data_IF_077527747187
#
_entry.id   IF_077527747187
#
_cell.length_a   1.000
_cell.length_b   1.000
_cell.length_c   1.000
_cell.angle_alpha   90.00
_cell.angle_beta   90.00
_cell.angle_gamma   90.00
#
_symmetry.space_group_name_H-M   'P 1'
#
loop_
_entity.id
_entity.type
_entity.pdbx_description
1 polymer ?
#
# COMPACT_ATOMS: atom_id res chain seq x y z
N UNK A 1 21.82 -30.54 22.94
CA UNK A 1 20.68 -31.05 23.58
C UNK A 1 19.45 -29.93 23.40
N UNK A 2 18.58 -30.28 22.93
CA UNK A 2 17.04 -29.69 23.46
C UNK A 2 15.85 -30.08 22.16
N UNK A 3 15.42 -30.96 22.21
CA UNK A 3 14.24 -31.93 21.00
C UNK A 3 13.11 -31.14 21.63
N UNK A 4 12.89 -30.77 20.22
CA UNK A 4 11.10 -30.11 19.61
C UNK A 4 10.16 -31.57 20.69
N UNK A 5 9.25 -30.25 21.12
CA UNK A 5 7.73 -30.72 21.48
C UNK A 5 7.13 -30.24 21.45
N UNK A 6 6.61 -29.88 19.94
CA UNK A 6 5.30 -29.28 19.72
C UNK A 6 4.40 -30.59 19.47
N UNK A 7 3.78 -30.54 20.93
CA UNK A 7 2.47 -31.71 20.83
C UNK A 7 1.30 -31.32 20.10
N UNK A 8 1.07 -31.76 18.79
CA UNK A 8 -0.14 -31.86 17.77
C UNK A 8 -1.27 -32.41 19.03
N UNK A 9 -1.68 -30.67 19.20
CA UNK A 9 -3.45 -30.69 19.58
C UNK A 9 -4.29 -31.51 18.91
N UNK A 10 -4.24 -33.23 19.03
CA UNK A 10 -4.99 -33.99 18.05
C UNK A 10 -7.04 -34.18 18.98
N UNK A 11 -7.22 -32.95 18.98
CA UNK A 11 -8.25 -33.14 19.23
C UNK A 11 -9.43 -33.21 18.11
N UNK A 12 -9.84 -34.63 17.64
CA UNK A 12 -11.25 -34.44 17.04
C UNK A 12 -12.39 -33.85 17.23
N UNK A 13 -12.62 -33.01 16.69
CA UNK A 13 -13.68 -32.11 16.40
C UNK A 13 -14.86 -32.96 15.70
N UNK A 14 -15.18 -34.25 16.34
CA UNK A 14 -16.55 -34.45 16.04
C UNK A 14 -17.81 -33.62 16.32
N UNK A 15 -18.40 -32.57 16.06
CA UNK A 15 -19.29 -32.75 16.12
C UNK A 15 -19.86 -31.57 14.75
N UNK A 16 -20.93 -32.36 14.46
CA UNK A 16 -21.48 -32.21 13.13
C UNK A 16 -22.38 -30.69 13.39
N UNK A 17 -21.55 -29.64 12.36
CA UNK A 17 -22.05 -28.33 12.46
C UNK A 17 -21.82 -28.13 10.75
N UNK A 18 -23.03 -28.14 9.91
CA UNK A 18 -22.86 -28.04 8.91
C UNK A 18 -22.27 -26.77 8.01
N UNK A 19 -20.77 -26.64 8.59
CA UNK A 19 -20.40 -25.32 7.81
C UNK A 19 -20.95 -25.33 6.58
N UNK A 20 -22.02 -24.18 6.33
CA UNK A 20 -22.10 -24.06 5.07
C UNK A 20 -21.23 -23.24 4.11
N UNK A 21 -21.03 -23.03 2.85
CA UNK A 21 -20.22 -22.34 1.93
C UNK A 21 -19.67 -21.02 2.05
N UNK A 22 -20.76 -20.48 2.87
CA UNK A 22 -20.38 -19.34 3.58
C UNK A 22 -18.92 -19.64 4.67
N UNK A 23 -19.24 -20.89 5.61
CA UNK A 23 -18.35 -21.08 6.91
C UNK A 23 -16.55 -21.88 6.30
N UNK A 24 -16.83 -22.03 5.18
CA UNK A 24 -15.54 -22.85 4.03
C UNK A 24 -14.69 -21.14 3.44
N UNK A 25 -15.49 -21.15 3.13
CA UNK A 25 -15.18 -19.74 2.32
C UNK A 25 -14.47 -18.80 3.63
N UNK A 26 -15.01 -18.56 4.67
CA UNK A 26 -14.10 -17.85 5.87
C UNK A 26 -12.72 -18.17 6.04
N UNK A 27 -12.83 -19.90 6.24
CA UNK A 27 -12.05 -20.31 6.61
C UNK A 27 -10.73 -20.44 5.37
N UNK A 28 -10.72 -20.37 4.32
CA UNK A 28 -10.15 -20.49 3.36
C UNK A 28 -9.33 -18.36 3.52
N UNK A 29 -10.31 -17.70 3.74
CA UNK A 29 -9.82 -16.49 3.91
C UNK A 29 -8.78 -16.07 5.12
N UNK A 30 -9.16 -16.82 5.62
CA UNK A 30 -8.06 -16.46 7.14
C UNK A 30 -6.82 -17.51 6.58
N UNK A 31 -7.19 -18.64 5.86
CA UNK A 31 -5.41 -19.28 5.90
C UNK A 31 -5.06 -18.61 5.22
N UNK A 32 -5.25 -17.91 4.27
CA UNK A 32 -4.69 -17.10 2.90
C UNK A 32 -4.12 -15.68 3.60
N UNK A 33 -4.77 -15.37 4.39
CA UNK A 33 -3.82 -14.50 5.03
C UNK A 33 -3.07 -14.56 5.99
N UNK A 34 -3.10 -15.65 6.94
CA UNK A 34 -2.24 -15.82 7.78
C UNK A 34 -0.86 -16.48 6.74
N UNK A 35 -1.08 -17.30 5.68
CA UNK A 35 -0.01 -17.68 5.21
C UNK A 35 0.74 -16.38 4.29
N UNK A 36 0.20 -15.63 3.69
CA UNK A 36 0.47 -14.24 3.53
C UNK A 36 1.46 -13.34 4.74
N UNK A 37 0.92 -13.34 5.92
CA UNK A 37 1.26 -12.77 6.56
C UNK A 37 2.84 -13.23 7.10
N UNK A 38 2.79 -14.55 7.53
CA UNK A 38 3.95 -15.21 7.62
C UNK A 38 4.94 -15.24 6.58
N UNK A 39 4.55 -14.98 5.11
CA UNK A 39 5.50 -14.41 3.88
C UNK A 39 6.34 -13.10 4.29
N UNK A 40 5.11 -12.05 4.20
CA UNK A 40 5.13 -10.81 4.58
C UNK A 40 6.55 -10.62 6.03
N UNK A 41 6.05 -10.88 6.67
CA UNK A 41 7.15 -11.06 8.12
C UNK A 41 8.25 -11.51 8.21
N UNK A 42 8.62 -11.86 7.58
CA UNK A 42 10.04 -12.14 6.56
C UNK A 42 10.38 -11.66 5.66
N UNK A 43 10.23 -10.68 5.31
CA UNK A 43 10.59 -9.59 4.44
C UNK A 43 11.48 -8.48 5.16
N UNK A 44 12.29 -8.08 4.82
CA UNK A 44 12.93 -6.66 5.58
C UNK A 44 12.11 -5.79 6.59
N UNK A 45 12.11 -5.77 7.79
CA UNK A 45 11.19 -4.71 9.05
C UNK A 45 11.86 -3.65 8.73
N UNK A 46 11.45 -2.40 9.41
CA UNK A 46 11.69 -1.22 10.34
C UNK A 46 11.98 -1.74 11.78
N UNK A 47 13.34 -1.14 12.12
CA UNK A 47 13.27 -1.28 13.53
C UNK A 47 12.44 -0.41 14.02
N UNK A 48 11.62 0.61 14.12
CA UNK A 48 11.55 1.81 14.68
C UNK A 48 10.36 2.43 13.95
N UNK A 49 8.74 2.30 14.71
CA UNK A 49 7.82 3.21 14.19
C UNK A 49 7.97 3.98 14.87
N UNK A 50 8.57 4.78 16.23
CA UNK A 50 8.90 5.70 16.87
C UNK A 50 9.30 7.10 16.03
N UNK A 51 9.26 6.66 15.11
CA UNK A 51 9.67 8.39 14.35
C UNK A 51 9.25 10.03 14.74
N UNK A 52 9.72 11.01 14.28
CA UNK A 52 9.36 12.36 13.97
C UNK A 52 7.68 12.46 13.27
N UNK A 53 6.74 13.07 13.82
CA UNK A 53 6.00 13.95 12.93
C UNK A 53 6.30 15.46 12.50
N UNK A 54 6.48 15.28 11.28
CA UNK A 54 6.73 16.80 10.72
C UNK A 54 5.40 17.19 9.93
N UNK A 55 5.04 18.59 9.82
CA UNK A 55 4.27 19.16 8.97
C UNK A 55 5.04 19.66 7.93
N UNK A 56 4.27 19.73 6.77
CA UNK A 56 4.83 19.87 5.58
C UNK A 56 4.78 21.19 5.65
N UNK A 57 6.17 21.74 5.28
CA UNK A 57 6.22 22.96 5.20
C UNK A 57 6.07 24.17 3.91
N UNK A 58 6.81 23.16 2.77
CA UNK A 58 6.82 23.40 1.78
C UNK A 58 5.83 22.87 0.31
N UNK A 59 5.28 23.66 -0.55
CA UNK A 59 3.98 22.94 -1.39
C UNK A 59 4.65 21.93 -2.29
N UNK A 60 5.70 21.41 -1.75
CA UNK A 60 6.40 20.32 -2.82
C UNK A 60 6.12 19.07 -2.69
N UNK A 61 5.06 18.65 -2.50
CA UNK A 61 4.20 16.97 -2.39
C UNK A 61 3.36 16.99 -3.19
N UNK A 62 2.89 16.03 -4.33
CA UNK A 62 2.47 15.72 -5.20
C UNK A 62 1.64 13.93 -4.34
N UNK A 63 0.14 14.01 -4.42
CA UNK A 63 -0.29 12.53 -3.82
C UNK A 63 -1.71 12.44 -4.65
N UNK A 64 -1.04 11.39 -5.60
CA UNK A 64 -2.17 10.89 -6.35
C UNK A 64 -2.94 9.89 -5.77
N UNK A 65 -4.54 9.56 -5.61
CA UNK A 65 -5.81 9.21 -5.36
C UNK A 65 -6.34 10.45 -4.83
N UNK A 66 -7.77 9.66 -5.04
CA UNK A 66 -9.19 10.06 -4.84
C UNK A 66 -9.51 11.44 -4.00
N UNK A 67 -8.09 11.53 -3.61
CA UNK A 67 -8.76 12.38 -2.06
C UNK A 67 -7.49 13.69 -2.00
N UNK A 68 -6.98 13.78 -3.43
CA UNK A 68 -6.23 15.06 -3.69
C UNK A 68 -6.82 16.13 -4.10
N UNK A 69 -6.46 17.40 -3.54
CA UNK A 69 -7.44 18.75 -3.80
C UNK A 69 -8.01 19.40 -5.09
N UNK A 70 -7.47 18.75 -6.10
CA UNK A 70 -7.33 18.76 -7.69
C UNK A 70 -8.82 18.41 -8.01
N UNK A 71 -8.97 17.49 -7.31
CA UNK A 71 -10.00 16.60 -7.49
C UNK A 71 -11.54 17.58 -6.83
N UNK A 72 -12.02 18.36 -7.79
CA UNK A 72 -13.74 19.00 -7.51
C UNK A 72 -14.80 17.54 -7.67
N UNK A 73 -15.71 17.23 -6.77
CA UNK A 73 -16.73 16.85 -6.59
C UNK A 73 -18.26 17.43 -6.39
N UNK A 74 -19.19 17.16 -7.48
CA UNK A 74 -20.43 17.71 -7.61
C UNK A 74 -21.00 17.64 -6.00
N UNK A 75 -20.72 18.80 -5.22
CA UNK A 75 -21.98 18.46 -4.04
C UNK A 75 -23.17 17.96 -4.01
N UNK A 76 -23.54 18.40 -4.96
CA UNK A 76 -25.68 18.21 -4.86
C UNK A 76 -25.28 16.26 -5.04
N UNK A 77 -24.55 14.90 -5.05
CA UNK A 77 -24.68 13.68 -5.44
C UNK A 77 -24.71 12.94 -4.01
N UNK A 78 -24.24 13.10 -2.97
CA UNK A 78 -24.02 12.45 -2.03
C UNK A 78 -25.19 12.67 -0.20
N UNK A 79 -25.72 12.10 -0.58
CA UNK A 79 -26.36 11.71 1.00
C UNK A 79 -25.85 11.08 2.31
N UNK A 80 -24.76 12.54 2.98
CA UNK A 80 -24.28 12.17 4.13
C UNK A 80 -25.28 10.58 5.33
N UNK A 81 -26.73 11.14 5.69
CA UNK A 81 -27.19 11.29 6.93
C UNK A 81 -27.14 9.29 6.51
N UNK A 82 -27.05 8.52 5.26
CA UNK A 82 -27.37 7.40 5.29
C UNK A 82 -26.31 6.09 5.71
N UNK A 83 -25.11 6.79 5.55
CA UNK A 83 -23.41 5.81 6.38
C UNK A 83 -23.48 6.07 7.32
N UNK A 84 -23.84 7.13 8.10
CA UNK A 84 -24.03 7.13 9.74
C UNK A 84 -24.36 5.99 10.40
N UNK A 85 -25.64 5.93 9.94
CA UNK A 85 -26.85 4.38 10.35
C UNK A 85 -25.88 3.34 10.17
N UNK A 86 -25.13 3.32 8.90
CA UNK A 86 -24.82 1.94 8.48
C UNK A 86 -23.08 1.46 9.43
N UNK A 87 -23.23 2.74 9.95
CA UNK A 87 -21.53 2.39 10.41
C UNK A 87 -21.77 2.16 12.15
N UNK A 88 -23.23 2.81 12.30
CA UNK A 88 -22.93 2.84 13.83
C UNK A 88 -23.94 1.64 14.03
N UNK A 89 -24.75 1.08 13.22
CA UNK A 89 -25.59 -0.76 13.09
C UNK A 89 -24.57 -1.73 13.03
N UNK A 90 -23.44 -1.70 12.79
CA UNK A 90 -23.26 -3.21 12.31
C UNK A 90 -22.07 -3.52 13.11
N UNK A 91 -22.11 -4.95 13.65
CA UNK A 91 -21.19 -5.44 14.57
C UNK A 91 -19.99 -5.13 14.49
N UNK A 92 -19.28 -5.12 15.47
CA UNK A 92 -17.54 -5.40 14.98
C UNK A 92 -17.01 -6.53 14.34
N UNK A 93 -17.55 -7.62 14.07
CA UNK A 93 -17.17 -8.76 13.58
C UNK A 93 -17.53 -8.35 12.32
N UNK A 94 -18.54 -7.99 11.64
CA UNK A 94 -18.82 -7.42 10.19
C UNK A 94 -17.86 -6.56 9.90
N UNK A 95 -17.50 -5.23 11.07
CA UNK A 95 -16.33 -4.47 10.47
C UNK A 95 -14.86 -5.17 10.75
N UNK A 96 -14.88 -6.49 11.00
CA UNK A 96 -13.59 -7.45 10.28
C UNK A 96 -13.58 -8.40 9.21
N UNK A 97 -14.88 -7.76 8.62
CA UNK A 97 -14.84 -8.45 7.31
C UNK A 97 -15.34 -7.61 6.55
N UNK A 98 -14.79 -6.17 6.72
CA UNK A 98 -15.27 -4.66 5.46
C UNK A 98 -14.68 -5.32 4.28
N UNK A 99 -15.36 -5.91 3.63
CA UNK A 99 -14.53 -5.82 1.96
C UNK A 99 -16.11 -5.62 1.05
N UNK A 100 -17.58 -5.32 1.87
CA UNK A 100 -18.50 -5.30 1.14
C UNK A 100 -18.83 -3.88 1.52
N UNK A 101 -18.28 -3.11 1.90
CA UNK A 101 -18.96 -2.01 2.31
C UNK A 101 -17.86 -1.18 1.32
N UNK A 102 -17.70 -1.18 0.00
CA UNK A 102 -16.95 -0.64 -0.77
C UNK A 102 -17.75 0.11 -1.54
N UNK A 103 -18.11 1.73 -0.75
CA UNK A 103 -18.55 2.64 -0.96
C UNK A 103 -18.30 3.49 -1.61
N UNK A 104 -17.62 3.02 -3.04
CA UNK A 104 -16.67 4.35 -3.64
C UNK A 104 -17.53 5.03 -4.12
N UNK A 105 -18.94 5.25 -3.56
CA UNK A 105 -19.60 6.56 -4.38
C UNK A 105 -19.51 7.75 -3.22
N UNK A 106 -19.18 8.01 -1.91
CA UNK A 106 -19.56 8.53 -1.27
C UNK A 106 -18.79 9.32 -0.29
N UNK A 107 -17.53 8.80 -0.53
CA UNK A 107 -16.73 9.94 0.39
C UNK A 107 -15.66 10.92 -0.59
N UNK A 108 -16.29 12.60 0.27
CA UNK A 108 -15.85 13.59 0.14
C UNK A 108 -14.94 13.26 0.43
N UNK A 109 -13.45 14.76 0.62
CA UNK A 109 -12.55 15.01 1.21
C UNK A 109 -12.56 14.51 2.77
N UNK A 110 -11.86 13.46 3.20
CA UNK A 110 -12.29 13.39 4.67
C UNK A 110 -11.65 14.74 5.80
N UNK A 111 -13.26 15.24 6.06
CA UNK A 111 -12.78 16.64 6.70
C UNK A 111 -11.87 15.88 7.90
N UNK A 112 -11.56 16.97 8.76
CA UNK A 112 -10.55 16.47 9.66
C UNK A 112 -9.50 15.68 9.63
N UNK A 113 -9.50 15.20 8.58
CA UNK A 113 -7.88 14.47 8.10
C UNK A 113 -6.88 14.97 7.48
N UNK A 114 -5.64 15.05 7.47
CA UNK A 114 -4.69 14.97 6.56
C UNK A 114 -3.53 13.90 6.12
N UNK A 115 -3.27 13.70 4.94
CA UNK A 115 -2.48 12.75 4.56
C UNK A 115 -0.93 12.85 5.63
N UNK A 116 -1.39 11.36 5.92
CA UNK A 116 0.57 11.19 6.48
C UNK A 116 1.59 10.69 5.26
N UNK A 117 2.44 11.15 5.37
CA UNK A 117 3.48 10.61 4.10
C UNK A 117 4.57 9.73 4.39
N UNK A 118 4.78 8.79 4.63
CA UNK A 118 5.98 7.94 4.52
C UNK A 118 6.53 7.74 3.53
N UNK A 119 7.87 8.61 3.26
CA UNK A 119 9.41 8.41 1.69
C UNK A 119 9.97 7.28 2.48
N UNK A 120 10.10 6.72 1.31
CA UNK A 120 10.99 5.42 1.21
C UNK A 120 12.14 5.46 1.18
N UNK A 121 12.66 5.03 3.02
CA UNK A 121 13.77 5.71 3.37
C UNK A 121 13.93 4.47 4.78
N UNK A 122 15.28 4.98 5.12
CA UNK A 122 15.34 3.92 6.68
C UNK A 122 15.17 4.94 8.03
N UNK A 123 14.68 6.39 7.61
CA UNK A 123 14.37 7.07 8.31
C UNK A 123 12.70 6.64 8.32
N UNK A 124 11.97 6.40 10.37
CA UNK A 124 10.45 6.64 10.09
C UNK A 124 10.19 8.44 10.40
N UNK A 125 10.20 8.91 9.88
CA UNK A 125 9.83 10.19 9.35
C UNK A 125 8.14 10.73 9.18
N UNK A 126 7.77 10.57 9.33
CA UNK A 126 5.86 10.82 9.09
C UNK A 126 5.43 12.30 8.41
N UNK A 127 5.37 12.49 7.38
CA UNK A 127 5.30 13.94 7.06
C UNK A 127 3.36 14.16 6.64
N UNK A 128 2.68 15.02 7.81
CA UNK A 128 1.63 15.38 7.49
C UNK A 128 1.55 16.73 6.38
N UNK A 129 0.84 16.21 5.53
CA UNK A 129 0.84 17.15 3.98
C UNK A 129 -1.03 17.31 3.98
N UNK A 130 -0.55 19.07 4.40
CA UNK A 130 -2.46 19.49 4.48
C UNK A 130 -2.60 19.72 3.10
N UNK A 131 -3.56 19.75 2.48
CA UNK A 131 -4.36 20.21 1.48
C UNK A 131 -3.89 21.16 0.57
N UNK A 132 -3.75 22.70 1.20
CA UNK A 132 -3.00 24.01 0.44
C UNK A 132 -1.53 23.80 0.26
N UNK A 133 -1.04 22.40 0.92
CA UNK A 133 0.23 22.06 0.78
C UNK A 133 0.72 21.10 -0.23
N UNK A 134 -0.66 20.76 -0.73
CA UNK A 134 -0.25 19.59 -1.92
C UNK A 134 -0.24 20.34 -3.14
N UNK A 135 0.90 19.68 -4.19
CA UNK A 135 0.67 19.98 -5.44
C UNK A 135 -0.51 19.67 -6.09
N UNK A 136 -0.71 20.65 -7.48
CA UNK A 136 -1.86 20.21 -7.63
C UNK A 136 -1.60 20.77 -9.21
N UNK A 137 -0.57 19.57 -9.82
CA UNK A 137 -0.38 19.47 -11.04
C UNK A 137 -0.85 18.42 -11.74
N UNK A 138 -1.08 18.72 -13.13
CA UNK A 138 -1.54 16.90 -13.64
C UNK A 138 -0.54 16.31 -13.72
N UNK A 139 -0.72 14.88 -13.56
CA UNK A 139 0.34 13.97 -14.13
C UNK A 139 0.65 13.95 -15.47
N UNK A 140 0.08 13.93 -16.20
CA UNK A 140 -0.04 14.06 -17.17
C UNK A 140 1.35 15.20 -17.84
N UNK A 141 1.73 16.34 -17.19
CA UNK A 141 2.61 16.84 -17.13
C UNK A 141 4.20 16.94 -16.80
N UNK A 142 3.57 15.64 -16.06
CA UNK A 142 5.32 14.90 -15.52
C UNK A 142 5.91 14.62 -16.61
N UNK A 143 7.33 15.19 -16.56
CA UNK A 143 8.27 15.30 -17.98
C UNK A 143 9.13 14.32 -17.63
N UNK A 144 9.77 13.14 -18.52
CA UNK A 144 10.61 12.17 -18.40
C UNK A 144 11.34 12.13 -17.43
N UNK A 145 12.33 13.66 -17.46
CA UNK A 145 13.40 13.79 -16.91
C UNK A 145 13.18 13.94 -15.41
N UNK A 146 12.03 14.49 -15.03
CA UNK A 146 11.59 15.03 -13.72
C UNK A 146 11.97 13.68 -12.61
N UNK A 147 12.69 14.22 -11.39
CA UNK A 147 12.91 13.18 -10.45
C UNK A 147 12.26 13.71 -9.59
N UNK A 148 11.60 12.44 -8.60
CA UNK A 148 10.92 12.15 -7.38
C UNK A 148 11.83 11.47 -6.68
N UNK A 149 11.79 11.83 -4.96
CA UNK A 149 11.32 11.13 -4.24
C UNK A 149 10.41 10.34 -4.07
N UNK A 150 10.04 9.00 -3.54
CA UNK A 150 8.90 8.23 -3.88
C UNK A 150 8.29 8.14 -2.70
N UNK A 151 7.19 7.69 -2.06
CA UNK A 151 6.84 7.23 -0.82
C UNK A 151 5.25 6.68 -0.71
N UNK A 152 4.89 6.50 0.20
CA UNK A 152 3.64 6.04 0.66
C UNK A 152 3.04 7.24 1.13
N UNK A 153 1.49 7.38 1.25
CA UNK A 153 0.83 8.38 2.33
C UNK A 153 -0.11 7.52 2.53
N UNK A 154 -1.15 8.03 3.61
CA UNK A 154 -2.16 6.90 4.07
C UNK A 154 -3.13 8.77 4.42
N UNK A 155 -4.14 8.41 4.56
CA UNK A 155 -5.57 9.41 4.59
C UNK A 155 -6.39 8.34 5.88
N UNK A 156 -6.51 9.16 6.84
CA UNK A 156 -7.32 8.17 7.92
C UNK A 156 -8.68 8.84 7.84
N UNK A 157 -10.00 7.65 7.16
CA UNK A 157 -11.30 7.89 7.09
C UNK A 157 -12.44 8.08 8.07
N UNK A 158 -13.03 9.01 8.17
CA UNK A 158 -13.96 9.45 8.91
C UNK A 158 -13.43 9.38 10.36
N UNK A 159 -12.44 9.78 10.51
CA UNK A 159 -11.92 11.17 11.47
C UNK A 159 -12.98 12.08 12.36
N UNK A 160 -14.08 12.82 11.31
CA UNK A 160 -15.03 13.55 12.02
C UNK A 160 -16.22 12.91 12.60
N UNK A 161 -16.41 11.05 12.28
CA UNK A 161 -17.36 10.54 13.00
C UNK A 161 -16.31 9.68 14.03
N UNK A 162 -15.26 9.77 14.24
CA UNK A 162 -14.75 8.91 15.26
C UNK A 162 -12.94 9.53 14.92
N UNK A 163 -12.34 10.09 15.88
CA UNK A 163 -10.92 10.45 15.68
C UNK A 163 -10.02 8.54 15.91
N UNK A 164 -10.91 7.78 16.54
CA UNK A 164 -10.27 6.19 16.89
C UNK A 164 -10.34 5.30 15.41
N UNK A 165 -10.59 5.74 14.05
CA UNK A 165 -11.55 5.30 13.16
C UNK A 165 -10.43 4.28 12.67
N UNK A 166 -10.56 3.04 12.17
CA UNK A 166 -9.16 2.12 11.79
C UNK A 166 -9.12 2.21 10.53
N UNK A 167 -10.03 2.76 9.93
CA UNK A 167 -10.42 2.74 8.47
C UNK A 167 -9.35 4.08 7.44
N UNK A 168 -8.43 3.69 6.73
CA UNK A 168 -7.60 4.33 5.85
C UNK A 168 -7.34 3.90 4.73
N UNK A 169 -7.45 5.38 4.12
CA UNK A 169 -7.11 5.36 2.36
C UNK A 169 -5.60 5.57 2.47
N UNK A 170 -4.92 4.32 1.13
CA UNK A 170 -3.79 5.08 0.48
C UNK A 170 -3.08 4.96 -0.46
N UNK A 171 -2.53 6.19 -0.60
CA UNK A 171 -1.87 6.78 -1.83
C UNK A 171 -0.35 6.78 -2.17
N UNK A 172 0.17 6.87 -3.51
CA UNK A 172 1.16 7.27 -3.52
C UNK A 172 1.67 8.87 -3.46
N UNK A 173 2.93 9.17 -2.72
CA UNK A 173 3.14 10.28 -2.52
C UNK A 173 4.67 10.29 -3.40
N UNK A 174 4.72 11.31 -4.19
CA UNK A 174 6.26 11.77 -5.11
C UNK A 174 6.45 13.82 -4.46
N UNK A 175 7.78 13.65 -4.17
CA UNK A 175 8.11 15.08 -3.40
C UNK A 175 9.04 15.41 -4.95
N UNK A 176 9.07 16.47 -5.11
CA UNK A 176 9.95 16.73 -6.67
C UNK A 176 10.99 16.81 -6.09
N UNK A 177 12.11 16.45 -6.81
CA UNK A 177 13.73 17.07 -7.02
C UNK A 177 14.07 18.10 -7.79
N UNK A 178 14.60 18.83 -7.18
CA UNK A 178 14.59 20.34 -8.08
C UNK A 178 15.58 20.92 -7.32
N UNK A 179 15.52 22.04 -8.02
CA UNK A 179 16.63 23.94 -7.45
C UNK A 179 15.90 23.78 -5.93
N UNK A 180 14.67 23.58 -5.70
CA UNK A 180 14.13 24.09 -4.45
C UNK A 180 14.37 23.24 -3.32
N UNK A 181 14.39 21.73 -3.85
CA UNK A 181 14.24 20.51 -2.69
C UNK A 181 15.48 19.71 -3.57
N UNK A 182 16.59 19.37 -2.75
CA UNK A 182 17.98 18.50 -3.58
C UNK A 182 17.12 17.08 -2.47
N UNK A 183 17.59 16.05 -3.31
CA UNK A 183 17.31 14.54 -3.14
C UNK A 183 18.02 14.20 -1.73
N UNK A 184 17.66 13.89 -0.83
CA UNK A 184 17.89 13.04 0.14
C UNK A 184 18.67 11.53 -0.24
N UNK A 185 19.77 11.47 0.76
CA UNK A 185 20.87 10.19 0.52
C UNK A 185 20.12 8.97 0.82
N UNK A 186 19.17 9.05 1.97
CA UNK A 186 18.45 7.78 2.25
C UNK A 186 17.08 7.89 1.54
N UNK A 187 16.78 8.61 1.37
CA UNK A 187 15.49 8.39 0.18
C UNK A 187 15.12 7.72 -1.68
N UNK A 188 14.41 6.58 -1.49
CA UNK A 188 14.13 6.17 -2.76
C UNK A 188 14.15 7.06 -4.22
N UNK A 189 14.83 7.24 -5.03
CA UNK A 189 14.31 8.64 -5.94
C UNK A 189 13.79 7.36 -7.31
N UNK A 190 12.59 8.04 -8.13
CA UNK A 190 12.18 7.59 -9.39
C UNK A 190 12.05 8.72 -10.30
N UNK A 191 12.54 8.70 -11.62
CA UNK A 191 12.27 9.47 -12.66
C UNK A 191 11.07 9.43 -13.44
N UNK A 192 10.33 10.47 -13.80
CA UNK A 192 8.99 10.90 -14.20
C UNK A 192 8.89 9.80 -15.44
N UNK A 193 9.37 9.43 -16.19
CA UNK A 193 9.27 8.19 -17.16
C UNK A 193 9.07 7.22 -16.37
N UNK A 194 9.51 6.35 -15.10
CA UNK A 194 9.26 5.34 -14.25
C UNK A 194 7.98 5.54 -13.70
N UNK A 195 7.71 6.47 -13.23
CA UNK A 195 6.31 6.91 -12.25
C UNK A 195 5.21 7.08 -13.67
N UNK A 196 5.50 7.57 -15.10
CA UNK A 196 4.40 7.42 -15.71
C UNK A 196 3.71 5.62 -16.10
N UNK A 197 4.87 5.05 -16.09
CA UNK A 197 4.94 3.27 -15.84
C UNK A 197 4.10 2.79 -15.04
N UNK A 198 4.07 3.33 -13.54
CA UNK A 198 3.68 2.67 -12.43
C UNK A 198 2.20 3.21 -12.77
N UNK A 199 2.13 4.40 -13.01
CA UNK A 199 0.79 4.71 -13.12
C UNK A 199 -0.04 3.98 -14.05
N UNK A 200 0.81 4.01 -15.64
CA UNK A 200 0.14 3.22 -16.27
C UNK A 200 -0.47 1.98 -16.06
N UNK A 201 0.68 1.04 -15.77
CA UNK A 201 0.47 -0.24 -15.20
C UNK A 201 -0.89 -0.90 -13.92
N UNK A 202 -0.38 0.18 -13.34
CA UNK A 202 -1.55 0.38 -12.35
C UNK A 202 -3.14 0.36 -12.79
N UNK A 203 -3.41 1.40 -13.64
CA UNK A 203 -4.67 1.85 -13.89
C UNK A 203 -5.19 0.32 -14.75
N UNK A 204 -3.92 -0.43 -15.62
CA UNK A 204 -4.41 -1.01 -16.79
C UNK A 204 -4.88 -2.46 -15.92
N UNK A 205 -3.76 -2.91 -14.66
CA UNK A 205 -3.86 -4.16 -14.12
C UNK A 205 -4.96 -4.40 -12.73
N UNK A 206 -5.22 -2.81 -12.49
CA UNK A 206 -6.20 -2.76 -11.19
C UNK A 206 -7.14 -1.80 -11.29
N UNK A 207 -7.07 -0.91 -11.80
CA UNK A 207 -8.02 -0.13 -12.10
C UNK A 207 -9.49 -0.07 -12.82
N UNK A 208 -9.02 -0.66 -14.40
CA UNK A 208 -9.91 -0.64 -15.48
C UNK A 208 -10.52 -1.98 -15.04
N UNK A 209 -10.78 -3.05 -14.55
CA UNK A 209 -11.62 -4.01 -14.36
C UNK A 209 -12.63 -3.34 -13.22
N UNK A 210 -12.51 -2.36 -12.35
CA UNK A 210 -13.34 -1.49 -11.54
C UNK A 210 -13.81 -0.08 -12.12
N UNK A 211 -13.68 -0.06 -13.54
CA UNK A 211 -13.86 1.52 -14.01
C UNK A 211 -13.03 2.19 -12.96
N UNK A 212 -11.82 2.45 -12.20
CA UNK A 212 -11.92 3.51 -11.78
C UNK A 212 -10.51 3.70 -12.33
N UNK A 213 -9.36 4.85 -11.68
CA UNK A 213 -8.07 5.06 -12.14
C UNK A 213 -7.48 5.60 -10.83
N UNK A 214 -5.97 5.30 -10.60
CA UNK A 214 -5.47 5.29 -9.80
C UNK A 214 -5.33 7.24 -9.49
N UNK A 215 -5.83 8.00 -9.95
CA UNK A 215 -6.71 9.52 -10.29
C UNK A 215 -7.73 9.75 -9.33
N UNK A 216 -8.70 8.70 -9.78
CA UNK A 216 -10.32 8.88 -9.54
C UNK A 216 -10.64 7.85 -7.86
N UNK A 217 -9.60 6.94 -7.81
CA UNK A 217 -9.72 6.12 -6.83
C UNK A 217 -8.97 5.46 -6.24
N UNK A 218 -9.18 5.56 -4.56
CA UNK A 218 -8.44 5.10 -3.54
C UNK A 218 -8.27 3.71 -2.90
N UNK A 219 -8.15 2.47 -4.01
CA UNK A 219 -8.54 1.60 -3.89
C UNK A 219 -7.15 0.98 -3.67
N UNK A 220 -6.90 0.20 -2.32
CA UNK A 220 -6.20 0.04 -1.43
C UNK A 220 -4.86 -0.91 -2.52
N UNK A 221 -5.65 -1.45 -2.54
CA UNK A 221 -5.27 -3.05 -3.93
C UNK A 221 -3.70 -2.18 -4.72
N UNK A 222 -4.42 -0.84 -5.70
CA UNK A 222 -3.80 -0.19 -6.43
C UNK A 222 -2.46 0.50 -5.52
N UNK A 223 -2.43 1.07 -4.47
CA UNK A 223 -1.51 1.79 -3.64
C UNK A 223 -0.48 0.50 -3.60
N UNK A 224 -0.76 -0.51 -3.14
CA UNK A 224 -0.08 -1.53 -2.75
C UNK A 224 0.48 -2.14 -3.91
N UNK A 225 -0.09 -2.41 -5.30
CA UNK A 225 0.43 -2.88 -6.42
C UNK A 225 1.15 -1.49 -6.85
N UNK A 226 1.47 -0.30 -7.33
CA UNK A 226 2.18 0.59 -7.49
C UNK A 226 3.44 0.22 -6.50
N UNK A 227 3.47 0.17 -5.24
CA UNK A 227 4.63 -0.19 -4.81
C UNK A 227 5.48 -1.38 -5.13
N UNK A 228 4.87 -2.66 -5.24
CA UNK A 228 5.47 -3.79 -5.93
C UNK A 228 5.93 -3.38 -7.51
N UNK A 229 5.13 -3.00 -7.94
CA UNK A 229 5.71 -2.07 -9.58
C UNK A 229 6.84 -1.24 -9.55
N UNK A 230 6.84 -0.34 -8.18
CA UNK A 230 8.31 0.56 -8.02
C UNK A 230 9.46 -0.44 -8.09
N UNK A 231 9.69 -1.32 -7.00
CA UNK A 231 10.32 -2.58 -7.30
C UNK A 231 10.70 -3.30 -8.59
N UNK A 232 9.97 -3.61 -9.14
CA UNK A 232 9.92 -4.42 -10.31
C UNK A 232 10.84 -3.55 -11.27
N UNK A 233 10.50 -2.20 -11.74
CA UNK A 233 11.25 -1.50 -12.38
C UNK A 233 12.80 -0.77 -11.85
N UNK A 234 12.72 -0.77 -10.55
CA UNK A 234 13.80 -0.32 -9.51
C UNK A 234 14.94 -1.84 -10.09
N UNK A 235 14.17 -2.92 -10.04
CA UNK A 235 14.95 -4.06 -10.30
C UNK A 235 15.20 -3.99 -12.26
N UNK A 236 14.76 -4.04 -12.75
CA UNK A 236 14.95 -3.25 -13.89
C UNK A 236 15.95 -2.22 -14.85
N UNK A 237 16.38 -1.24 -13.51
CA UNK A 237 17.01 -0.48 -14.16
C UNK A 237 18.48 -0.86 -14.77
N UNK A 238 18.89 -0.22 -15.72
CA UNK A 238 20.79 -0.42 -16.45
C UNK A 238 21.50 0.12 -15.30
N UNK A 239 22.68 0.06 -14.97
CA UNK A 239 23.33 0.99 -14.13
C UNK A 239 23.89 2.16 -15.02
N UNK A 240 23.38 2.75 -16.31
CA UNK A 240 23.21 3.91 -16.68
C UNK A 240 22.25 4.76 -15.94
N UNK A 241 21.19 3.88 -16.31
CA UNK A 241 19.97 4.32 -15.57
C UNK A 241 20.20 4.92 -13.85
N UNK A 242 21.17 4.24 -13.42
CA UNK A 242 21.25 4.62 -12.12
C UNK A 242 22.62 5.98 -11.85
N UNK A 243 23.45 5.82 -12.84
CA UNK A 243 24.42 6.58 -12.83
C UNK A 243 24.06 8.14 -12.88
N UNK A 244 22.46 8.30 -13.56
CA UNK A 244 21.97 9.25 -13.87
C UNK A 244 20.92 9.85 -12.75
N UNK A 245 20.54 9.50 -11.62
CA UNK A 245 19.92 9.96 -10.26
C UNK A 245 21.34 11.07 -9.75
N UNK A 246 20.90 11.68 -9.02
CA UNK A 246 21.88 13.09 -8.29
C UNK A 246 22.29 12.15 -7.19
N UNK A 247 21.50 11.19 -6.86
CA UNK A 247 22.66 10.59 -5.49
C UNK A 247 22.37 8.64 -5.78
N UNK A 248 23.63 8.43 -5.85
CA UNK A 248 23.98 6.87 -6.10
C UNK A 248 23.12 5.83 -5.08
N UNK A 249 22.10 5.72 -4.72
CA UNK A 249 21.32 4.71 -3.95
C UNK A 249 21.51 3.67 -4.41
N UNK A 250 22.47 2.18 -3.48
CA UNK A 250 22.17 0.83 -3.95
C UNK A 250 20.73 0.43 -4.09
N UNK A 251 20.89 -0.65 -5.53
CA UNK A 251 19.36 -1.02 -6.24
C UNK A 251 18.70 -1.82 -4.86
N UNK A 252 19.76 -3.00 -4.52
CA UNK A 252 19.53 -3.56 -3.76
C UNK A 252 18.47 -2.60 -2.19
N UNK A 253 19.18 -1.43 -1.54
CA UNK A 253 18.95 -0.90 -0.74
C UNK A 253 17.60 0.05 -1.21
N UNK A 254 17.37 0.54 -2.56
CA UNK A 254 16.03 1.02 -2.52
C UNK A 254 15.34 0.38 -3.13
N UNK A 255 14.83 -1.01 -3.22
CA UNK A 255 14.15 -2.19 -2.50
C UNK A 255 14.15 -2.64 -2.01
N UNK A 256 14.67 -2.69 -0.68
CA UNK A 256 14.53 -3.34 0.47
C UNK A 256 13.24 -1.86 1.31
N UNK A 257 14.02 -1.06 0.82
CA UNK A 257 13.27 0.39 1.52
C UNK A 257 11.20 0.29 1.34
N UNK A 258 10.84 0.05 -0.04
CA UNK A 258 9.62 -0.46 -0.44
C UNK A 258 9.38 -1.50 0.07
N UNK A 259 10.07 -2.36 0.30
CA UNK A 259 9.72 -3.96 0.19
C UNK A 259 9.52 -3.71 2.13
N UNK A 260 9.99 -3.13 2.72
CA UNK A 260 9.62 -2.81 3.91
C UNK A 260 8.23 -1.80 4.45
N UNK A 261 8.05 -0.77 3.70
CA UNK A 261 6.92 0.00 3.69
C UNK A 261 5.79 -0.84 3.25
N UNK A 262 6.27 -1.78 1.80
CA UNK A 262 4.74 -2.54 1.59
C UNK A 262 4.25 -3.71 2.12
N UNK A 263 5.15 -4.35 2.89
CA UNK A 263 4.83 -5.18 3.85
C UNK A 263 4.13 -4.66 4.87
N UNK A 264 4.58 -3.59 5.54
CA UNK A 264 3.79 -3.47 6.41
C UNK A 264 2.20 -2.57 6.14
N UNK A 265 2.04 -2.04 4.90
CA UNK A 265 1.10 -1.17 4.30
C UNK A 265 0.10 -2.60 3.94
N UNK A 266 0.58 -3.92 3.39
CA UNK A 266 0.09 -4.77 3.02
C UNK A 266 -0.76 -5.67 4.09
N UNK A 267 -0.31 -5.40 5.39
CA UNK A 267 -0.58 -5.91 6.74
C UNK A 267 -1.47 -5.03 7.69
N UNK A 268 -1.58 -3.91 7.60
CA UNK A 268 -2.34 -3.22 8.43
C UNK A 268 -3.85 -3.48 8.14
N UNK A 269 -4.99 -2.89 8.79
CA UNK A 269 -5.90 -3.41 8.99
C UNK A 269 -6.49 -3.90 8.03
N UNK A 270 -6.49 -3.40 6.66
CA UNK A 270 -7.28 -3.08 5.28
C UNK A 270 -6.81 -4.58 4.18
N UNK A 271 -5.36 -4.96 4.61
CA UNK A 271 -4.73 -6.21 4.02
C UNK A 271 -5.79 -7.14 3.34
N UNK A 272 -6.68 -7.56 4.48
CA UNK A 272 -7.37 -8.33 4.23
C UNK A 272 -8.35 -8.12 2.56
N UNK A 273 -9.02 -7.12 2.67
CA UNK A 273 -9.29 -6.47 1.16
C UNK A 273 -8.01 -6.71 0.19
N UNK A 274 -6.92 -6.22 0.46
CA UNK A 274 -5.92 -6.60 -0.52
C UNK A 274 -5.81 -8.00 -0.88
N UNK A 275 -5.67 -8.56 -0.11
CA UNK A 275 -5.20 -10.34 -0.09
C UNK A 275 -5.96 -10.93 -0.97
N UNK A 276 -7.51 -10.20 -0.93
CA UNK A 276 -8.80 -10.69 -1.57
C UNK A 276 -8.59 -10.30 -3.37
N UNK A 277 -7.61 -9.31 -3.63
CA UNK A 277 -7.44 -8.97 -4.97
C UNK A 277 -5.98 -10.58 -5.58
N UNK A 278 -6.69 -11.05 -6.25
CA UNK A 278 -5.55 -12.08 -6.72
C UNK A 278 -4.58 -11.72 -7.31
N UNK A 279 -4.49 -10.26 -8.60
CA UNK A 279 -3.61 -9.63 -8.93
C UNK A 279 -2.54 -8.64 -8.00
N UNK A 280 -3.07 -8.60 -6.58
CA UNK A 280 -2.19 -7.82 -5.74
C UNK A 280 -1.35 -9.32 -4.99
N UNK A 281 -2.23 -10.44 -4.56
CA UNK A 281 -1.67 -11.68 -4.00
C UNK A 281 -0.46 -12.29 -4.76
N UNK A 282 -0.75 -12.30 -6.42
CA UNK A 282 0.52 -13.16 -7.46
C UNK A 282 1.53 -12.08 -7.49
N UNK A 283 1.52 -10.62 -7.00
CA UNK A 283 2.48 -9.66 -7.43
C UNK A 283 3.04 -10.00 -6.02
N UNK A 284 2.83 -10.22 -4.83
CA UNK A 284 3.21 -9.88 -3.41
C UNK A 284 3.96 -11.44 -3.34
N UNK A 285 3.07 -12.45 -3.61
CA UNK A 285 4.19 -13.87 -3.34
C UNK A 285 4.51 -14.49 -4.54
N UNK A 286 4.30 -14.14 -5.47
CA UNK A 286 5.12 -14.92 -6.68
C UNK A 286 5.42 -13.86 -7.37
N UNK A 287 5.51 -12.70 -8.00
CA UNK A 287 6.66 -11.59 -8.45
C UNK A 287 7.75 -11.21 -7.79
N UNK A 288 7.45 -10.86 -6.89
CA UNK A 288 8.24 -10.25 -5.96
C UNK A 288 9.89 -10.97 -5.26
N UNK A 289 8.82 -12.20 -4.78
CA UNK A 289 9.93 -13.05 -3.66
C UNK A 289 11.06 -13.31 -4.83
N UNK A 290 10.89 -13.61 -6.22
CA UNK A 290 12.35 -14.02 -7.01
C UNK A 290 13.20 -13.00 -6.81
N UNK A 291 12.42 -11.52 -6.94
CA UNK A 291 13.24 -9.97 -6.81
C UNK A 291 14.00 -10.03 -5.59
N UNK A 292 13.18 -10.11 -4.49
CA UNK A 292 13.91 -10.25 -3.15
C UNK A 292 15.19 -11.19 -2.95
N UNK A 293 15.07 -12.23 -3.01
CA UNK A 293 16.07 -13.25 -3.41
C UNK A 293 16.75 -12.82 -3.98
N UNK A 294 16.96 -12.33 -5.20
CA UNK A 294 18.12 -12.43 -6.15
C UNK A 294 18.64 -11.08 -5.49
N UNK A 295 18.16 -9.79 -4.44
CA UNK A 295 18.96 -8.96 -4.16
C UNK A 295 19.25 -9.57 -2.23
N UNK A 296 18.91 -10.67 -2.22
CA UNK A 296 19.46 -11.36 -0.65
C UNK A 296 18.80 -10.41 0.38
N UNK A 297 17.74 -10.06 0.07
CA UNK A 297 16.59 -9.68 1.23
C UNK A 297 15.99 -10.45 1.43
N UNK A 298 15.50 -11.53 1.27
CA UNK A 298 14.56 -13.02 1.62
C UNK A 298 15.60 -13.89 1.57
N UNK A 299 15.43 -15.39 2.36
CA UNK A 299 15.96 -16.46 1.88
C UNK A 299 15.76 -16.62 0.54
N UNK A 300 16.43 -17.39 -0.23
CA UNK A 300 15.57 -17.90 -1.51
C UNK A 300 15.38 -18.79 -1.23
N UNK A 301 13.82 -18.99 -2.05
CA UNK A 301 12.63 -20.21 -1.05
C UNK A 301 13.47 -21.27 -1.21
N UNK A 302 13.72 -22.04 -0.49
CA UNK A 302 14.11 -23.28 -0.30
C UNK A 302 13.82 -24.15 -0.95
N UNK A 303 13.16 -24.58 -2.17
CA UNK A 303 12.19 -25.00 -2.96
C UNK A 303 10.68 -25.01 -2.10
N UNK A 304 10.02 -24.29 -2.57
CA UNK A 304 8.42 -24.30 -2.36
C UNK A 304 7.94 -25.90 -2.95
N UNK A 305 8.70 -26.84 -3.24
CA UNK A 305 8.18 -28.13 -3.21
C UNK A 305 7.21 -28.41 -1.99
N UNK A 306 6.48 -27.88 -1.98
CA UNK A 306 5.90 -28.81 -0.95
C UNK A 306 3.95 -28.36 -0.64
N UNK A 307 3.64 -27.10 -0.97
CA UNK A 307 1.99 -27.13 -0.97
C UNK A 307 1.17 -26.68 -2.22
N UNK A 308 0.98 -27.54 -3.54
CA UNK A 308 0.70 -27.63 -4.87
C UNK A 308 -0.52 -26.70 -4.49
N UNK A 309 -0.24 -25.60 -4.92
CA UNK A 309 -1.28 -24.94 -5.97
C UNK A 309 -1.28 -25.15 -7.55
N UNK A 310 -2.37 -25.94 -7.82
CA UNK A 310 -2.56 -26.48 -8.87
C UNK A 310 -3.99 -25.53 -9.45
#
# INVERSE_FOLDING_TARGET
>A
MFKSAFRVFNRKFTSGTSVGAGGLYLSQDLTDFFSLKEELESWPQSMDDQGSVIEADEKNILIFGRQSPGYVRDEQRENKAGISRSINSSPLFFKSLGTYLDNEKHYQLFDGSDFEVEFFSNASTKIVVKPERMLNFDLDTITDEQIFEVGFARKQGFVDLSRKSPFYHSSIALRVVGSDHQASKDKVLMTGREIRRVITETNNKICASQHCTLYSSNCYSASIYAMGLMIKIIDERSEHTFSQLPQRNDKKDSIAKIAQSLSRAALDNFGRGVSNNEVVKVLLLSDLHPILAKHQLIEEASSLKKNGYK
#
